data_IF_742289835655
#
_entry.id   IF_742289835655
#
_cell.length_a   1.000
_cell.length_b   1.000
_cell.length_c   1.000
_cell.angle_alpha   90.00
_cell.angle_beta   90.00
_cell.angle_gamma   90.00
#
_symmetry.space_group_name_H-M   'P 1'
#
loop_
_entity.id
_entity.type
_entity.pdbx_description
1 polymer ?
#
# COMPACT_ATOMS: atom_id res chain seq x y z
N UNK A 1 2.91 -9.49 16.66
CA UNK A 1 1.44 -8.66 16.46
C UNK A 1 0.85 -9.29 15.17
N UNK A 2 -0.12 -10.36 14.91
CA UNK A 2 -0.80 -10.83 13.69
C UNK A 2 -1.56 -10.40 13.32
N UNK A 3 -2.08 -10.53 11.72
CA UNK A 3 -3.41 -9.91 11.63
C UNK A 3 -4.79 -10.22 12.36
N UNK A 4 -4.34 -11.57 13.31
CA UNK A 4 -5.81 -11.82 13.75
C UNK A 4 -6.15 -10.13 14.93
N UNK A 5 -4.73 -9.75 15.52
CA UNK A 5 -5.34 -8.98 16.04
C UNK A 5 -6.01 -7.53 15.52
N UNK A 6 -6.22 -7.11 14.65
CA UNK A 6 -6.93 -6.44 13.74
C UNK A 6 -8.35 -6.79 13.88
N UNK A 7 -8.52 -8.11 13.45
CA UNK A 7 -9.93 -8.51 13.56
C UNK A 7 -10.95 -8.92 14.97
N UNK A 8 -9.76 -8.90 15.98
CA UNK A 8 -9.96 -9.24 17.69
C UNK A 8 -10.00 -7.08 17.34
N UNK A 9 -10.05 -6.46 17.21
CA UNK A 9 -10.37 -5.21 17.89
C UNK A 9 -11.49 -4.53 16.99
N UNK A 10 -11.59 -5.52 15.65
CA UNK A 10 -13.14 -4.93 15.07
C UNK A 10 -14.36 -5.83 15.23
N UNK A 11 -14.00 -6.52 16.32
CA UNK A 11 -15.08 -7.25 17.18
C UNK A 11 -15.79 -7.04 18.47
N UNK A 12 -14.25 -6.44 19.01
CA UNK A 12 -14.52 -5.72 20.38
C UNK A 12 -15.17 -4.67 20.55
N UNK A 13 -14.37 -3.79 19.63
CA UNK A 13 -14.59 -2.44 19.26
C UNK A 13 -14.71 -1.74 18.22
N UNK A 14 -16.31 -2.13 17.57
CA UNK A 14 -17.07 -2.13 16.27
C UNK A 14 -17.26 -0.61 16.02
N UNK A 15 -17.05 0.33 17.33
CA UNK A 15 -17.47 1.96 16.91
C UNK A 15 -16.03 2.53 16.00
N UNK A 16 -15.08 1.51 16.69
CA UNK A 16 -14.00 2.22 16.06
C UNK A 16 -13.56 2.29 14.77
N UNK A 17 -14.24 1.11 13.74
CA UNK A 17 -14.39 1.21 12.60
C UNK A 17 -15.71 1.58 11.85
N UNK A 18 -15.85 2.00 10.51
CA UNK A 18 -16.41 2.64 9.64
C UNK A 18 -16.23 1.74 8.49
N UNK A 19 -16.58 0.62 8.33
CA UNK A 19 -16.57 -0.62 6.92
C UNK A 19 -17.32 0.24 5.74
N UNK A 20 -15.98 0.88 4.87
CA UNK A 20 -16.29 1.18 3.36
C UNK A 20 -17.39 0.02 2.54
N UNK A 21 -18.35 0.39 2.01
CA UNK A 21 -18.53 -0.40 0.72
C UNK A 21 -18.06 0.38 -0.89
N UNK A 22 -16.83 -0.51 -0.99
CA UNK A 22 -16.33 0.09 -2.35
C UNK A 22 -16.90 -0.60 -3.36
N UNK A 23 -17.75 -1.59 -3.16
CA UNK A 23 -18.81 -1.97 -4.39
C UNK A 23 -17.66 -3.15 -4.62
N UNK A 24 -18.49 -4.42 -5.41
CA UNK A 24 -17.56 -5.82 -5.89
C UNK A 24 -16.72 -5.39 -6.99
N UNK A 25 -16.87 -4.35 -7.87
CA UNK A 25 -16.18 -4.11 -9.02
C UNK A 25 -14.72 -3.11 -8.89
N UNK A 26 -14.50 -2.58 -8.31
CA UNK A 26 -13.45 -1.00 -8.38
C UNK A 26 -12.15 -1.98 -8.89
N UNK A 27 -11.67 -2.97 -8.14
CA UNK A 27 -10.47 -3.55 -8.43
C UNK A 27 -10.58 -4.65 -9.93
N UNK A 28 -11.73 -4.66 -10.77
CA UNK A 28 -11.97 -5.49 -11.87
C UNK A 28 -10.87 -4.76 -13.26
N UNK A 29 -10.77 -3.51 -13.13
CA UNK A 29 -9.73 -2.96 -13.89
C UNK A 29 -8.46 -2.36 -13.45
N UNK A 30 -7.81 -3.26 -12.49
CA UNK A 30 -6.97 -3.64 -12.15
C UNK A 30 -6.40 -4.95 -12.06
N UNK A 31 -4.83 -5.38 -12.02
CA UNK A 31 -4.37 -6.03 -11.71
C UNK A 31 -3.93 -5.70 -10.83
N UNK A 32 -3.97 -6.68 -9.52
CA UNK A 32 -3.44 -6.40 -8.08
C UNK A 32 -2.26 -7.43 -7.72
N UNK A 33 -1.46 -7.32 -7.80
CA UNK A 33 0.17 -8.04 -7.15
C UNK A 33 0.23 -7.96 -6.23
N UNK A 34 0.31 -8.83 -5.20
CA UNK A 34 1.17 -8.81 -4.19
C UNK A 34 3.00 -8.91 -3.98
N UNK A 35 3.49 -7.64 -3.26
CA UNK A 35 4.55 -7.74 -2.39
C UNK A 35 5.01 -8.76 -1.41
N UNK A 36 5.93 -9.89 -1.87
CA UNK A 36 6.46 -10.47 -0.64
C UNK A 36 7.24 -9.72 0.00
N UNK A 37 8.21 -9.24 -0.15
CA UNK A 37 8.84 -8.48 0.56
C UNK A 37 9.34 -7.17 -0.22
N UNK A 38 8.53 -5.77 0.57
CA UNK A 38 8.61 -4.83 -0.21
C UNK A 38 10.38 -4.06 0.27
N UNK A 39 10.82 -4.59 1.10
CA UNK A 39 11.71 -4.12 1.67
C UNK A 39 13.44 -4.86 0.48
N UNK A 40 12.73 -6.14 -0.02
CA UNK A 40 13.74 -6.56 -0.85
C UNK A 40 14.55 -5.74 -1.83
N UNK A 41 15.80 -5.46 -1.63
CA UNK A 41 16.87 -4.79 -3.06
C UNK A 41 17.13 -5.70 -3.83
N UNK A 42 17.31 -5.49 -5.01
CA UNK A 42 18.17 -6.63 -5.75
C UNK A 42 19.97 -6.92 -5.53
N UNK A 43 20.53 -7.73 -5.73
CA UNK A 43 22.03 -7.54 -5.88
C UNK A 43 22.53 -7.88 -4.77
N UNK A 44 23.46 -8.86 -4.84
CA UNK A 44 24.81 -9.16 -3.57
C UNK A 44 25.80 -8.70 -2.70
N UNK A 45 24.87 -7.51 -2.84
CA UNK A 45 25.77 -6.48 -1.49
C UNK A 45 25.01 -6.44 -0.21
N UNK A 46 24.21 -7.54 0.48
CA UNK A 46 23.47 -7.52 1.50
C UNK A 46 24.68 -8.33 2.60
N UNK A 47 25.77 -8.58 2.65
CA UNK A 47 26.66 -8.67 3.55
C UNK A 47 26.76 -7.91 4.48
N UNK A 48 26.06 -7.52 5.61
CA UNK A 48 26.37 -6.85 6.75
C UNK A 48 26.06 -5.65 7.10
N UNK A 49 24.80 -4.96 6.41
CA UNK A 49 23.74 -3.92 7.51
C UNK A 49 22.77 -4.65 8.09
N UNK A 50 22.86 -5.37 9.27
CA UNK A 50 21.89 -4.86 10.34
C UNK A 50 22.61 -3.91 12.01
N UNK A 51 22.47 -2.40 11.84
CA UNK A 51 21.94 -2.00 12.78
C UNK A 51 21.13 -0.74 12.56
N UNK A 52 19.84 -0.65 12.83
CA UNK A 52 19.39 -0.01 14.54
C UNK A 52 18.83 1.19 14.30
N UNK A 53 17.40 0.81 13.97
CA UNK A 53 16.70 1.90 14.76
C UNK A 53 15.61 0.98 15.89
N UNK A 54 16.21 0.16 16.87
CA UNK A 54 15.72 -0.28 17.40
C UNK A 54 16.39 -0.30 18.56
N UNK A 55 16.79 0.70 20.10
CA UNK A 55 17.33 0.24 20.83
C UNK A 55 16.67 -0.45 22.16
N UNK A 56 16.41 -2.03 22.35
CA UNK A 56 16.19 -2.77 23.16
C UNK A 56 14.83 -3.55 23.89
N UNK A 57 14.16 -3.95 22.95
CA UNK A 57 13.74 -5.30 23.65
C UNK A 57 13.75 -6.48 22.16
N UNK A 58 14.33 -7.15 21.78
CA UNK A 58 14.13 -7.69 20.84
C UNK A 58 14.05 -9.59 22.36
N UNK A 59 13.00 -9.88 22.96
CA UNK A 59 12.74 -10.76 23.08
C UNK A 59 11.84 -11.79 22.14
N UNK A 60 12.83 -12.49 21.16
CA UNK A 60 12.48 -13.38 20.12
C UNK A 60 12.08 -14.68 21.11
N UNK A 61 10.68 -14.94 20.87
CA UNK A 61 9.92 -15.77 20.24
C UNK A 61 9.19 -16.56 18.93
N UNK A 62 10.16 -16.98 18.34
CA UNK A 62 9.76 -17.63 17.01
C UNK A 62 8.74 -18.78 17.30
N UNK A 63 7.50 -18.78 16.56
CA UNK A 63 6.66 -19.56 16.78
C UNK A 63 7.43 -20.39 14.87
N UNK A 64 8.08 -21.35 15.57
CA UNK A 64 8.01 -22.99 14.22
C UNK A 64 6.81 -23.14 13.90
N UNK A 65 6.54 -22.56 12.33
CA UNK A 65 5.67 -22.75 11.97
C UNK A 65 6.09 -22.93 10.27
N UNK A 66 5.17 -24.27 9.44
CA UNK A 66 5.79 -24.74 8.53
C UNK A 66 5.21 -24.05 7.82
N UNK A 67 5.63 -23.93 5.82
CA UNK A 67 5.10 -23.53 4.70
C UNK A 67 5.96 -23.10 3.91
N UNK A 68 6.05 -22.88 2.45
CA UNK A 68 5.74 -24.02 1.33
C UNK A 68 5.88 -23.44 0.03
N UNK A 69 7.23 -24.09 -0.28
CA UNK A 69 7.19 -23.70 -2.17
C UNK A 69 8.00 -22.58 -2.31
N UNK A 70 8.97 -22.22 -2.60
CA UNK A 70 9.72 -21.05 -3.17
C UNK A 70 9.29 -21.15 -4.45
N UNK A 71 8.10 -20.76 -4.74
CA UNK A 71 7.93 -19.93 -6.37
C UNK A 71 7.98 -18.49 -6.55
N UNK A 72 9.06 -17.79 -6.63
CA UNK A 72 9.33 -16.58 -6.35
C UNK A 72 7.29 -15.89 -6.97
N UNK A 73 7.28 -14.92 -5.76
CA UNK A 73 6.00 -14.21 -6.04
C UNK A 73 6.03 -13.50 -7.07
N UNK A 74 4.60 -13.41 -7.69
CA UNK A 74 4.50 -12.47 -8.86
C UNK A 74 5.16 -11.30 -8.57
N UNK A 75 5.17 -10.38 -7.67
CA UNK A 75 5.82 -9.29 -6.85
C UNK A 75 7.57 -8.92 -7.40
N UNK A 76 8.01 -10.09 -7.17
CA UNK A 76 9.41 -10.18 -7.40
C UNK A 76 9.76 -10.44 -8.42
N UNK A 77 8.63 -10.80 -9.95
CA UNK A 77 9.18 -10.61 -10.98
C UNK A 77 9.12 -9.53 -11.79
N UNK A 78 8.11 -8.40 -11.02
CA UNK A 78 8.28 -7.13 -11.22
C UNK A 78 9.57 -6.35 -11.12
N UNK A 79 9.99 -6.88 -9.73
CA UNK A 79 10.84 -5.75 -9.26
C UNK A 79 12.13 -6.48 -10.91
N UNK A 80 12.47 -7.78 -10.92
CA UNK A 80 13.50 -8.05 -11.97
C UNK A 80 13.84 -6.99 -13.16
N UNK A 81 11.86 -6.70 -13.56
CA UNK A 81 11.81 -6.32 -15.00
C UNK A 81 11.39 -5.14 -15.03
N UNK A 82 11.30 -4.14 -13.92
CA UNK A 82 10.89 -3.07 -13.37
C UNK A 82 11.78 -1.90 -14.06
N UNK A 83 13.28 -2.51 -13.97
CA UNK A 83 14.18 -1.34 -14.46
C UNK A 83 14.54 -1.32 -16.33
N UNK A 84 13.93 -2.37 -16.40
CA UNK A 84 13.82 -2.08 -18.09
C UNK A 84 12.61 -1.48 -18.58
N UNK A 85 11.62 -1.14 -17.81
CA UNK A 85 10.95 -0.34 -18.15
C UNK A 85 10.32 1.13 -18.15
N UNK A 86 11.82 1.35 -17.09
CA UNK A 86 11.89 2.88 -16.87
C UNK A 86 12.03 3.56 -18.51
N UNK A 87 10.65 4.43 -18.31
CA UNK A 87 10.35 5.37 -19.92
C UNK A 87 10.94 6.96 -19.30
N UNK A 88 12.02 7.65 -20.06
CA UNK A 88 12.08 9.10 -20.38
C UNK A 88 10.48 9.72 -20.15
N UNK A 89 9.76 9.60 -20.17
CA UNK A 89 8.63 10.31 -19.89
C UNK A 89 8.92 11.84 -19.15
N UNK A 90 7.70 12.72 -19.70
CA UNK A 90 7.80 13.89 -18.50
C UNK A 90 6.76 13.85 -17.83
N UNK A 91 5.53 13.20 -18.17
CA UNK A 91 4.42 13.15 -18.16
C UNK A 91 3.80 12.31 -16.96
N UNK A 92 3.86 12.66 -15.91
CA UNK A 92 3.14 11.85 -15.04
C UNK A 92 2.23 10.96 -15.02
N UNK A 93 1.93 9.89 -14.76
CA UNK A 93 0.36 8.63 -15.07
C UNK A 93 -0.52 9.54 -14.16
N UNK A 94 -1.66 9.10 -15.21
CA UNK A 94 -2.94 10.26 -14.85
C UNK A 94 -3.24 8.79 -13.32
N UNK A 95 -4.05 9.38 -12.55
CA UNK A 95 -4.73 8.48 -11.76
C UNK A 95 -5.94 7.78 -12.64
N UNK A 96 -6.18 6.59 -12.10
CA UNK A 96 -7.58 6.04 -12.92
C UNK A 96 -9.01 6.58 -12.18
N UNK A 97 -10.04 7.22 -12.82
CA UNK A 97 -10.83 7.89 -11.89
C UNK A 97 -12.04 7.37 -11.14
N UNK A 98 -11.75 5.50 -11.27
CA UNK A 98 -12.32 4.92 -10.60
C UNK A 98 -11.53 4.44 -9.39
N UNK A 99 -10.48 4.64 -9.18
CA UNK A 99 -9.41 4.88 -7.99
C UNK A 99 -9.84 6.04 -7.24
N UNK A 100 -9.77 7.45 -8.20
CA UNK A 100 -10.22 8.59 -6.98
C UNK A 100 -11.39 8.50 -6.76
N UNK A 101 -12.63 7.96 -7.40
CA UNK A 101 -14.04 8.03 -6.83
C UNK A 101 -13.68 7.08 -6.35
N UNK A 102 -13.59 6.01 -6.19
CA UNK A 102 -13.85 4.41 -4.93
C UNK A 102 -13.31 5.05 -3.69
N UNK A 103 -11.69 4.58 -3.65
CA UNK A 103 -10.66 5.03 -2.56
C UNK A 103 -10.52 6.45 -2.13
N UNK A 104 -10.93 7.08 -3.04
CA UNK A 104 -10.13 8.45 -2.74
C UNK A 104 -11.04 8.95 -1.26
N UNK A 105 -10.75 9.82 -0.81
CA UNK A 105 -11.00 10.07 0.85
C UNK A 105 -10.42 11.49 1.11
N UNK A 106 -11.17 11.52 2.40
CA UNK A 106 -10.78 12.22 3.30
C UNK A 106 -9.37 11.96 4.42
N UNK A 107 -9.20 10.83 4.10
CA UNK A 107 -8.24 10.18 4.86
C UNK A 107 -6.48 10.51 4.33
N UNK A 108 -5.97 10.55 5.10
CA UNK A 108 -4.78 10.64 5.06
C UNK A 108 -4.27 9.28 4.43
N UNK A 109 -2.97 9.54 3.15
CA UNK A 109 -2.65 8.90 2.27
C UNK A 109 -3.79 8.16 1.13
N UNK A 110 -5.07 8.46 1.28
CA UNK A 110 -6.05 8.85 -0.11
C UNK A 110 -5.34 8.90 -1.18
N UNK A 111 -5.42 8.12 -2.54
CA UNK A 111 -5.21 8.37 -3.54
C UNK A 111 -5.63 10.10 -4.35
N UNK A 112 -4.89 10.52 -4.61
CA UNK A 112 -5.22 11.68 -5.11
C UNK A 112 -4.80 12.20 -6.80
N UNK A 113 -5.60 12.83 -7.51
CA UNK A 113 -5.30 13.17 -8.89
C UNK A 113 -4.15 14.41 -9.18
N UNK A 114 -3.41 13.79 -9.67
CA UNK A 114 -2.55 15.12 -9.63
C UNK A 114 -2.82 16.38 -10.33
N UNK A 115 -3.49 17.54 -9.43
CA UNK A 115 -3.95 18.88 -10.48
C UNK A 115 -2.88 19.77 -10.17
N UNK A 116 -1.66 19.79 -9.48
CA UNK A 116 -1.23 20.90 -8.96
C UNK A 116 0.45 21.47 -10.13
N UNK A 117 0.28 21.99 -10.86
CA UNK A 117 1.12 21.96 -12.18
C UNK A 117 1.45 23.30 -11.67
N UNK A 118 2.54 23.93 -11.48
CA UNK A 118 4.30 22.97 -12.11
C UNK A 118 4.62 22.35 -11.24
N UNK A 119 3.96 22.26 -9.94
CA UNK A 119 4.73 21.46 -8.88
C UNK A 119 5.44 20.00 -9.31
N UNK A 120 5.97 19.31 -9.03
CA UNK A 120 6.28 17.38 -8.70
C UNK A 120 5.21 16.81 -7.95
N UNK A 121 4.33 16.42 -8.30
CA UNK A 121 3.05 15.40 -8.00
C UNK A 121 3.62 14.62 -6.44
N UNK A 122 2.92 15.17 -5.79
CA UNK A 122 3.39 14.40 -4.45
C UNK A 122 3.18 12.13 -4.41
N UNK A 123 3.74 12.29 -3.14
CA UNK A 123 3.52 10.41 -3.19
C UNK A 123 2.33 9.94 -3.38
N UNK A 124 1.03 10.65 -2.83
CA UNK A 124 0.07 9.91 -3.01
C UNK A 124 -0.64 9.73 -4.56
N UNK A 125 -0.17 10.40 -5.37
CA UNK A 125 -0.09 10.73 -6.95
C UNK A 125 0.36 9.41 -7.62
N UNK A 126 1.12 8.38 -6.53
CA UNK A 126 1.81 7.20 -6.89
C UNK A 126 2.05 6.01 -6.28
N UNK A 127 1.12 6.13 -5.06
CA UNK A 127 0.93 5.42 -4.35
C UNK A 127 -0.19 5.79 -3.10
N UNK A 128 -1.00 4.52 -2.46
CA UNK A 128 -1.99 5.30 -1.46
C UNK A 128 -1.87 4.15 -0.75
N UNK A 129 -1.97 4.37 0.92
CA UNK A 129 -2.59 3.70 1.89
C UNK A 129 -3.96 3.47 2.21
N UNK A 130 -4.22 2.07 2.62
CA UNK A 130 -6.26 1.98 2.75
C UNK A 130 -6.16 1.90 4.08
N UNK A 131 -6.67 2.89 5.27
CA UNK A 131 -6.63 2.44 6.78
C UNK A 131 -7.30 1.01 7.05
N UNK A 132 -7.03 0.42 7.86
CA UNK A 132 -7.77 -0.51 8.37
C UNK A 132 -9.13 -0.15 9.21
N UNK A 133 -9.34 0.95 9.48
CA UNK A 133 -10.61 1.35 10.37
C UNK A 133 -11.86 1.42 9.43
N UNK A 134 -11.59 1.47 7.91
CA UNK A 134 -12.42 1.81 6.54
C UNK A 134 -12.31 0.21 5.71
N UNK A 135 -11.09 -0.17 5.59
CA UNK A 135 -11.00 -1.22 4.87
C UNK A 135 -10.64 -2.77 5.06
N UNK A 136 -11.20 -2.59 6.66
CA UNK A 136 -10.83 -4.14 7.25
C UNK A 136 -12.13 -5.25 6.78
N UNK A 137 -12.13 -6.56 6.61
CA UNK A 137 -10.81 -7.08 6.58
C UNK A 137 -9.73 -7.26 5.14
N UNK A 138 -10.36 -6.88 3.93
CA UNK A 138 -9.72 -7.56 2.59
C UNK A 138 -8.90 -6.50 2.08
N UNK A 139 -9.26 -5.27 2.51
CA UNK A 139 -8.34 -3.97 1.19
C UNK A 139 -7.65 -3.14 1.94
N UNK A 140 -7.59 -3.05 3.51
CA UNK A 140 -6.54 -2.63 4.04
C UNK A 140 -5.07 -2.81 3.51
N UNK A 141 -3.95 -2.14 3.61
CA UNK A 141 -2.60 -2.10 3.22
C UNK A 141 -2.45 -0.92 2.12
N UNK A 142 -0.85 -1.23 1.76
CA UNK A 142 -0.15 -0.03 1.15
C UNK A 142 -0.33 -0.74 -0.47
N UNK A 143 -0.83 0.52 -1.41
CA UNK A 143 -0.99 -0.01 -2.78
C UNK A 143 0.06 0.90 -3.51
N UNK A 144 1.10 0.34 -4.21
CA UNK A 144 2.27 0.83 -5.37
C UNK A 144 1.39 1.18 -6.66
N UNK A 145 1.23 1.93 -7.43
CA UNK A 145 0.90 2.14 -8.80
C UNK A 145 2.03 2.42 -9.46
N UNK A 146 1.96 0.79 -10.33
CA UNK A 146 3.43 0.56 -10.79
C UNK A 146 3.99 1.53 -11.86
N UNK A 147 2.95 1.90 -12.78
CA UNK A 147 3.38 3.40 -13.60
C UNK A 147 4.26 4.20 -13.01
N UNK A 148 3.08 4.71 -11.88
CA UNK A 148 3.91 5.60 -10.66
C UNK A 148 5.20 5.30 -9.97
N UNK A 149 5.70 4.00 -9.85
CA UNK A 149 6.71 3.47 -9.34
C UNK A 149 7.90 4.04 -10.72
N UNK A 150 7.39 3.22 -11.53
CA UNK A 150 8.63 3.73 -12.82
C UNK A 150 8.70 5.26 -13.12
N UNK A 151 7.52 6.48 -12.85
CA UNK A 151 7.90 7.37 -13.37
C UNK A 151 8.54 7.65 -12.46
N UNK A 152 8.51 7.88 -11.07
CA UNK A 152 9.26 8.17 -10.36
C UNK A 152 10.97 7.98 -10.44
N UNK A 153 11.09 6.42 -10.86
CA UNK A 153 12.19 6.36 -10.91
C UNK A 153 13.04 6.93 -12.14
N UNK A 154 12.58 6.98 -13.64
CA UNK A 154 12.63 8.06 -14.24
C UNK A 154 13.04 9.24 -13.35
N UNK A 155 12.14 9.91 -12.76
CA UNK A 155 12.57 11.51 -12.21
C UNK A 155 13.98 11.17 -11.53
N UNK A 156 14.40 10.09 -10.55
CA UNK A 156 15.36 9.94 -9.73
C UNK A 156 16.53 9.82 -10.99
N UNK A 157 16.52 9.26 -11.87
CA UNK A 157 17.41 8.95 -12.90
C UNK A 157 17.96 10.74 -13.48
N UNK A 158 16.74 11.49 -13.96
CA UNK A 158 16.79 12.91 -14.65
C UNK A 158 17.60 13.86 -13.20
N UNK A 159 17.18 13.90 -12.06
CA UNK A 159 17.19 14.96 -10.93
C UNK A 159 19.09 14.72 -10.46
N UNK A 160 19.19 13.08 -10.59
CA UNK A 160 20.78 12.75 -10.18
C UNK A 160 21.97 12.43 -11.84
N UNK A 161 21.17 13.28 -12.98
CA UNK A 161 22.32 13.76 -14.12
C UNK A 161 22.55 12.08 -14.44
N UNK A 162 21.93 11.22 -14.70
CA UNK A 162 21.73 10.29 -15.03
C UNK A 162 22.87 8.88 -14.53
N UNK A 163 23.39 9.70 -13.64
CA UNK A 163 23.99 9.14 -12.64
C UNK A 163 23.29 7.71 -11.52
N UNK A 164 22.43 7.67 -11.13
CA UNK A 164 22.14 6.61 -10.67
C UNK A 164 21.35 5.52 -11.26
N UNK A 165 21.68 4.51 -11.62
CA UNK A 165 21.56 3.00 -11.86
C UNK A 165 19.82 3.24 -12.41
N UNK A 166 19.24 2.34 -13.43
CA UNK A 166 17.84 2.33 -13.52
C UNK A 166 17.56 1.12 -12.46
N UNK A 167 18.09 0.38 -12.09
CA UNK A 167 18.23 -0.92 -10.58
C UNK A 167 18.03 -0.02 -9.58
N UNK A 168 19.02 0.90 -9.25
CA UNK A 168 18.42 1.37 -8.20
C UNK A 168 18.12 2.85 -7.98
N UNK A 169 17.63 3.05 -9.00
CA UNK A 169 16.39 3.86 -9.39
C UNK A 169 15.22 3.80 -8.74
N UNK A 170 14.53 2.78 -9.75
CA UNK A 170 13.74 1.27 -9.08
C UNK A 170 13.50 1.19 -8.25
N UNK A 171 14.57 0.75 -7.29
CA UNK A 171 14.10 0.18 -5.84
C UNK A 171 14.22 1.28 -4.87
N UNK A 172 14.98 2.60 -5.32
CA UNK A 172 14.63 3.84 -4.46
C UNK A 172 13.18 4.26 -4.99
N UNK A 173 12.72 4.22 -6.29
CA UNK A 173 11.19 4.80 -5.90
C UNK A 173 10.18 3.90 -5.40
N UNK A 174 10.69 2.81 -5.94
CA UNK A 174 9.70 1.92 -4.72
C UNK A 174 9.77 1.70 -3.18
N UNK A 175 10.94 1.83 -2.53
CA UNK A 175 11.12 1.91 -1.19
C UNK A 175 10.74 3.31 -0.68
N UNK A 176 10.62 4.76 -1.61
CA UNK A 176 10.30 5.79 -0.86
C UNK A 176 8.85 5.75 -1.05
N UNK A 177 8.18 5.50 -2.01
CA UNK A 177 6.61 5.30 -2.01
C UNK A 177 6.15 4.04 -0.90
N UNK A 178 6.86 3.31 -0.79
CA UNK A 178 6.47 2.30 0.05
C UNK A 178 6.57 2.94 1.95
N UNK A 179 7.46 3.59 2.19
CA UNK A 179 7.91 4.36 3.31
C UNK A 179 7.13 5.48 3.44
N UNK A 180 7.01 6.16 2.61
CA UNK A 180 5.54 6.79 2.88
C UNK A 180 4.30 6.17 3.13
N UNK A 181 3.75 5.82 2.68
CA UNK A 181 2.88 4.93 2.86
C UNK A 181 2.79 4.34 4.48
N UNK A 182 3.71 3.68 4.67
CA UNK A 182 3.96 3.00 5.76
C UNK A 182 3.80 3.96 6.82
N UNK A 183 4.13 5.22 6.77
CA UNK A 183 3.86 6.18 8.06
C UNK A 183 2.63 6.41 7.81
N UNK A 184 1.64 6.45 6.86
CA UNK A 184 0.08 6.32 7.77
C UNK A 184 -0.36 5.63 7.97
N UNK A 185 0.03 4.49 8.21
CA UNK A 185 0.12 3.07 8.81
C UNK A 185 0.23 3.22 10.28
N UNK A 186 1.56 3.86 10.45
CA UNK A 186 2.13 4.19 11.81
C UNK A 186 1.23 5.17 12.55
N UNK A 187 0.41 6.19 11.78
CA UNK A 187 -0.46 7.00 12.12
C UNK A 187 -1.22 6.77 13.20
N UNK A 188 -2.06 5.99 11.92
CA UNK A 188 -3.54 5.04 12.53
C UNK A 188 -3.05 4.15 13.71
N UNK A 189 -1.88 3.51 13.55
CA UNK A 189 -1.49 2.86 14.81
C UNK A 189 -1.33 3.71 16.00
N UNK A 190 -1.14 4.77 15.60
CA UNK A 190 -0.77 5.40 17.29
C UNK A 190 -2.43 5.90 17.06
N UNK A 191 -3.14 6.44 16.69
CA UNK A 191 -4.90 6.64 16.76
C UNK A 191 -4.82 5.22 17.71
N UNK A 192 -5.02 3.95 17.24
CA UNK A 192 -5.84 2.84 17.99
C UNK A 192 -5.06 3.10 19.08
N UNK A 193 -3.78 2.74 19.70
CA UNK A 193 -3.54 2.91 21.13
C UNK A 193 -3.99 3.86 21.99
N UNK A 194 -4.22 4.99 21.17
CA UNK A 194 -5.04 6.22 21.92
C UNK A 194 -6.81 5.82 22.57
N UNK A 195 -7.22 4.61 21.42
CA UNK A 195 -8.59 4.64 20.99
C UNK A 195 -9.08 3.17 21.74
N UNK A 196 -7.77 2.73 21.85
CA UNK A 196 -7.84 1.22 22.75
C UNK A 196 -8.14 1.57 24.23
N UNK A 197 -7.41 3.08 24.69
CA UNK A 197 -7.38 3.35 25.84
C UNK A 197 -8.71 4.36 26.28
N UNK A 198 -9.59 4.84 25.55
CA UNK A 198 -10.39 5.76 25.75
C UNK A 198 -11.65 5.17 25.09
N UNK A 199 -11.50 4.14 24.46
CA UNK A 199 -13.15 3.34 23.29
C UNK A 199 -13.92 4.91 22.85
N UNK A 200 -13.25 5.34 22.24
CA UNK A 200 -13.56 6.63 21.10
C UNK A 200 -12.65 6.53 20.20
N UNK A 201 -13.66 6.50 19.05
CA UNK A 201 -13.21 6.81 17.27
C UNK A 201 -12.02 7.81 17.37
N UNK A 202 -10.94 7.94 17.33
CA UNK A 202 -9.73 9.43 17.37
C UNK A 202 -9.32 9.35 16.10
N UNK A 203 -9.43 8.40 15.11
CA UNK A 203 -8.78 7.82 13.72
C UNK A 203 -9.66 8.67 13.09
N UNK A 204 -10.81 8.27 12.97
CA UNK A 204 -12.10 9.33 12.40
C UNK A 204 -12.46 10.21 12.71
N UNK A 205 -11.91 10.55 14.01
CA UNK A 205 -12.55 11.80 14.19
C UNK A 205 -11.56 13.02 14.75
N UNK A 206 -10.53 12.77 15.26
CA UNK A 206 -9.74 13.47 15.60
C UNK A 206 -8.38 13.94 14.70
N UNK A 207 -7.39 12.92 14.01
CA UNK A 207 -6.83 12.34 13.24
C UNK A 207 -7.14 12.77 11.85
N UNK A 208 -8.20 12.51 11.72
CA UNK A 208 -8.61 12.74 10.19
C UNK A 208 -9.17 14.21 10.00
N UNK A 209 -9.61 14.97 10.90
CA UNK A 209 -10.28 16.14 11.38
C UNK A 209 -8.81 16.81 11.26
N UNK A 210 -8.03 16.49 11.73
CA UNK A 210 -6.17 17.34 11.96
C UNK A 210 -6.05 17.47 10.61
N UNK A 211 -5.78 16.45 9.96
CA UNK A 211 -5.54 16.68 8.33
C UNK A 211 -6.15 16.94 7.54
N UNK A 212 -7.15 16.85 7.58
CA UNK A 212 -8.22 17.32 6.74
C UNK A 212 -7.99 19.11 7.06
N UNK A 213 -8.06 19.67 8.03
CA UNK A 213 -7.42 21.11 8.23
C UNK A 213 -6.45 21.81 8.04
N UNK A 214 -4.91 20.44 8.04
CA UNK A 214 -4.11 21.06 7.56
C UNK A 214 -3.80 21.06 5.91
N UNK A 215 -4.29 20.23 5.28
CA UNK A 215 -3.84 19.64 4.09
C UNK A 215 -4.18 20.31 3.04
N UNK A 216 -2.79 20.25 2.39
CA UNK A 216 -1.97 21.42 1.21
C UNK A 216 -1.70 22.41 1.82
N UNK A 217 -1.24 22.49 3.24
CA UNK A 217 -0.31 23.50 3.77
C UNK A 217 0.84 22.78 4.20
N UNK A 218 1.38 23.57 4.60
CA UNK A 218 3.01 22.98 5.47
C UNK A 218 2.47 22.82 6.96
N UNK A 219 1.67 23.06 7.51
CA UNK A 219 0.87 22.51 8.62
C UNK A 219 0.70 20.94 8.95
N UNK A 220 0.52 20.56 7.43
CA UNK A 220 0.46 19.17 7.64
C UNK A 220 1.60 18.31 7.77
N UNK A 221 1.48 18.28 9.07
CA UNK A 221 2.97 17.60 9.73
C UNK A 221 3.09 16.22 9.00
N UNK A 222 1.81 15.49 9.20
CA UNK A 222 1.94 13.60 8.51
C UNK A 222 2.44 13.72 7.15
N UNK A 223 2.01 14.42 6.48
CA UNK A 223 2.92 14.49 4.61
C UNK A 223 4.32 14.53 4.98
N UNK A 224 4.35 15.45 5.55
CA UNK A 224 6.45 15.90 5.88
C UNK A 224 6.75 15.09 6.51
N UNK A 225 6.15 14.80 7.77
CA UNK A 225 6.88 13.46 8.27
C UNK A 225 6.62 12.04 7.29
N UNK A 226 5.61 11.70 6.71
CA UNK A 226 5.41 10.44 5.84
C UNK A 226 7.02 11.08 4.81
N UNK A 227 7.05 11.61 3.89
CA UNK A 227 7.85 12.13 3.13
C UNK A 227 9.45 11.86 3.98
N UNK A 228 9.57 12.53 4.91
CA UNK A 228 11.13 12.29 6.04
C UNK A 228 11.06 10.98 6.02
N UNK A 229 10.38 9.75 6.47
CA UNK A 229 10.47 8.70 6.70
C UNK A 229 10.90 8.10 5.74
N UNK A 230 10.39 8.25 4.19
CA UNK A 230 10.43 7.74 3.37
C UNK A 230 12.23 8.29 2.56
N UNK A 231 12.55 9.34 2.78
CA UNK A 231 13.80 9.47 2.66
C UNK A 231 14.67 9.07 3.75
N UNK A 232 14.49 9.35 4.65
CA UNK A 232 15.85 8.47 5.95
C UNK A 232 15.84 7.16 5.33
N UNK A 233 14.61 6.29 5.14
CA UNK A 233 14.78 5.06 4.94
C UNK A 233 15.26 4.33 3.66
N UNK A 234 15.03 5.19 2.63
CA UNK A 234 15.82 5.29 0.96
C UNK A 234 17.31 5.24 1.21
N UNK A 235 17.76 6.60 2.33
CA UNK A 235 19.43 6.59 2.19
C UNK A 235 20.17 5.70 3.01
N UNK A 236 19.16 4.80 4.31
CA UNK A 236 19.68 3.60 4.66
C UNK A 236 19.67 2.92 4.32
N UNK A 237 18.53 2.26 3.42
CA UNK A 237 18.74 1.01 2.50
C UNK A 237 19.11 0.89 1.39
N UNK A 238 19.68 1.80 0.68
CA UNK A 238 20.05 2.40 -0.88
C UNK A 238 21.80 2.28 -0.48
N UNK A 239 22.31 1.95 0.60
CA UNK A 239 23.92 1.87 0.87
C UNK A 239 24.38 3.29 1.09
N UNK A 240 23.73 4.29 1.35
CA UNK A 240 23.59 5.70 1.94
C UNK A 240 24.08 6.22 0.61
N UNK A 241 23.64 6.32 -0.48
CA UNK A 241 24.57 7.11 -1.71
C UNK A 241 24.02 8.16 -1.19
N UNK A 242 24.60 9.19 -1.54
CA UNK A 242 24.32 10.83 -1.53
C UNK A 242 23.74 11.19 -2.78
N UNK A 243 24.52 10.76 -3.96
CA UNK A 243 23.76 10.74 -5.10
C UNK A 243 22.22 10.99 -4.88
N UNK A 244 21.75 10.24 -5.07
CA UNK A 244 20.19 9.13 -4.34
C UNK A 244 19.46 9.76 -3.57
N UNK A 245 20.23 10.10 -2.79
CA UNK A 245 19.62 10.95 -1.40
C UNK A 245 19.19 13.01 -1.96
N UNK A 246 20.28 13.11 -2.62
CA UNK A 246 20.04 14.41 -3.48
C UNK A 246 19.01 14.50 -4.62
N UNK A 247 18.84 13.34 -5.31
CA UNK A 247 17.78 13.37 -6.69
C UNK A 247 16.49 13.00 -5.63
N UNK A 248 16.19 12.56 -4.39
CA UNK A 248 15.27 12.30 -3.96
C UNK A 248 14.64 13.62 -3.20
N UNK A 249 15.42 14.35 -2.43
CA UNK A 249 15.51 15.46 -1.88
C UNK A 249 14.66 16.68 -3.01
N UNK A 250 15.46 16.51 -3.96
CA UNK A 250 15.28 17.93 -4.94
C UNK A 250 13.64 16.92 -5.46
N UNK A 251 13.72 16.34 -5.51
CA UNK A 251 11.88 15.42 -5.51
C UNK A 251 10.64 16.11 -4.77
N UNK A 252 11.47 16.12 -3.41
CA UNK A 252 10.81 16.33 -2.76
C UNK A 252 10.50 17.75 -1.86
N UNK A 253 11.55 18.58 -2.40
CA UNK A 253 11.49 20.22 -2.42
C UNK A 253 10.54 20.47 -3.47
N UNK A 254 9.98 19.71 -4.97
CA UNK A 254 9.43 19.90 -5.54
C UNK A 254 7.90 20.17 -5.37
N UNK A 255 7.53 18.98 -4.47
CA UNK A 255 6.08 18.91 -4.28
C UNK A 255 5.74 19.95 -3.65
N UNK A 256 4.26 19.73 -3.70
CA UNK A 256 2.94 20.73 -3.03
C UNK A 256 3.42 20.80 -1.49
N UNK A 257 2.63 22.22 -0.85
CA UNK A 257 2.83 22.64 0.95
C UNK A 257 2.57 21.45 1.69
N UNK A 258 3.05 21.08 2.93
CA UNK A 258 3.01 19.69 3.66
C UNK A 258 3.98 18.84 3.09
N UNK A 259 4.10 18.61 2.05
CA UNK A 259 4.94 17.11 1.52
C UNK A 259 6.56 17.89 1.11
N UNK A 260 6.72 19.15 0.79
CA UNK A 260 8.07 19.27 0.54
C UNK A 260 8.94 19.91 1.63
N UNK A 261 8.31 19.32 2.98
CA UNK A 261 8.83 19.64 4.46
C UNK A 261 9.33 18.84 4.74
N UNK A 262 9.93 17.36 3.42
CA UNK A 262 10.04 16.49 4.32
C UNK A 262 11.96 16.32 5.09
N UNK A 263 12.78 16.88 4.00
CA UNK A 263 14.47 16.78 4.24
C UNK A 263 14.33 17.88 5.52
N UNK A 264 13.72 18.95 5.68
CA UNK A 264 13.58 19.76 6.94
C UNK A 264 13.02 18.70 8.37
N UNK A 265 12.05 18.55 8.04
CA UNK A 265 11.60 17.12 9.11
C UNK A 265 12.66 16.28 9.50
N UNK A 266 13.25 15.96 8.58
CA UNK A 266 13.61 14.37 8.48
C UNK A 266 14.85 14.87 9.65
N UNK A 267 15.75 16.43 9.52
CA UNK A 267 16.50 16.40 10.51
C UNK A 267 16.25 16.47 12.16
N UNK A 268 14.77 17.13 12.11
CA UNK A 268 13.92 17.71 13.45
C UNK A 268 13.12 16.10 13.48
N UNK A 269 13.15 15.44 12.88
CA UNK A 269 11.94 14.20 12.73
C UNK A 269 11.21 13.77 14.66
N UNK A 270 12.12 13.69 15.19
CA UNK A 270 11.53 13.61 16.78
C UNK A 270 10.81 14.47 17.09
N UNK A 271 11.59 15.94 17.52
CA UNK A 271 10.16 16.74 17.45
C UNK A 271 9.23 17.52 16.93
N UNK A 272 9.90 16.96 15.67
CA UNK A 272 8.29 17.13 14.76
C UNK A 272 7.02 16.02 14.96
N UNK A 273 7.48 14.92 15.00
CA UNK A 273 6.45 13.80 15.72
C UNK A 273 5.88 13.90 16.72
N UNK A 274 6.76 14.62 17.99
CA UNK A 274 6.22 14.54 19.34
C UNK A 274 5.14 15.90 19.06
N UNK A 275 5.45 16.77 18.16
CA UNK A 275 4.58 18.28 18.34
C UNK A 275 3.58 17.57 17.29
N UNK A 276 3.47 16.26 16.54
CA UNK A 276 2.22 15.79 15.71
C UNK A 276 1.63 14.83 16.54
N UNK A 277 1.90 14.20 17.31
CA UNK A 277 1.73 13.43 18.56
C UNK A 277 0.76 14.59 19.28
N UNK A 278 1.21 15.37 19.99
CA UNK A 278 0.37 16.55 20.81
C UNK A 278 -0.48 17.20 19.90
N UNK A 279 -0.54 17.63 18.64
CA UNK A 279 -1.77 17.89 18.43
C UNK A 279 -3.05 16.83 17.74
N UNK A 280 -2.46 16.02 17.89
CA UNK A 280 -3.70 15.26 17.17
C UNK A 280 -4.14 14.36 18.98
N UNK A 281 -3.95 14.18 19.74
CA UNK A 281 -4.16 14.30 21.21
C UNK A 281 -5.36 15.28 21.34
N UNK A 282 -4.52 16.86 20.97
CA UNK A 282 -5.17 18.04 22.03
C UNK A 282 -6.92 18.05 20.97
N UNK A 283 -6.89 17.90 19.50
CA UNK A 283 -7.70 18.14 18.89
C UNK A 283 -8.69 16.99 18.82
N UNK A 284 -8.28 15.72 19.42
CA UNK A 284 -8.93 14.34 19.67
C UNK A 284 -9.71 14.75 21.51
N UNK A 285 -9.13 15.60 22.14
CA UNK A 285 -9.39 15.32 23.48
C UNK A 285 -9.13 17.03 24.29
N UNK A 286 -10.06 17.42 23.39
CA UNK A 286 -9.92 19.06 23.80
C UNK A 286 -9.85 19.91 24.98
N UNK A 287 -10.33 19.10 25.77
CA UNK A 287 -10.77 19.45 27.24
C UNK A 287 -9.50 19.51 27.76
N UNK A 288 -8.70 18.09 27.47
CA UNK A 288 -7.05 18.32 28.20
C UNK A 288 -5.93 19.51 28.05
N UNK A 289 -5.41 20.01 28.90
CA UNK A 289 -4.67 20.69 28.88
C UNK A 289 -3.23 20.55 27.83
N UNK A 290 -2.98 21.05 27.21
CA UNK A 290 -1.71 20.92 25.96
C UNK A 290 -0.77 20.96 26.89
N UNK A 291 0.24 20.12 26.73
CA UNK A 291 1.61 19.35 27.28
C UNK A 291 2.58 19.83 26.17
N UNK A 292 4.25 20.31 26.78
CA UNK A 292 5.17 20.17 26.45
C UNK A 292 5.01 18.57 25.13
N UNK A 293 5.30 18.98 23.94
CA UNK A 293 5.02 17.45 23.03
C UNK A 293 6.54 16.61 23.47
N UNK A 294 7.65 17.26 23.92
CA UNK A 294 8.53 16.26 24.10
C UNK A 294 8.39 14.99 25.20
N UNK A 295 7.28 15.35 25.59
CA UNK A 295 6.52 14.16 26.76
C UNK A 295 6.24 12.81 25.73
N UNK A 296 6.01 12.73 24.74
CA UNK A 296 5.93 11.92 23.27
C UNK A 296 6.72 10.73 23.51
N UNK A 297 8.47 11.54 23.68
CA UNK A 297 9.58 10.91 23.55
C UNK A 297 9.90 9.74 24.43
N UNK A 298 8.96 10.00 25.71
CA UNK A 298 8.83 9.23 26.60
C UNK A 298 7.90 7.73 26.37
N UNK A 299 7.10 7.65 24.90
CA UNK A 299 6.68 6.73 24.82
C UNK A 299 6.76 6.55 22.86
N UNK A 300 7.75 6.02 22.38
CA UNK A 300 8.25 6.23 20.98
C UNK A 300 7.34 4.92 20.67
N UNK A 301 7.02 4.00 21.15
CA UNK A 301 6.73 2.74 20.34
C UNK A 301 4.83 3.06 20.01
N UNK A 302 4.24 4.26 20.46
CA UNK A 302 3.36 4.69 20.01
C UNK A 302 2.67 4.49 18.79
N UNK A 303 4.00 4.80 17.76
CA UNK A 303 3.77 4.89 16.08
C UNK A 303 4.32 3.79 15.59
N UNK A 304 4.34 2.48 16.56
CA UNK A 304 4.98 0.98 15.91
C UNK A 304 3.77 0.36 15.18
N UNK A 305 3.87 -0.30 14.38
CA UNK A 305 3.08 -0.91 13.24
C UNK A 305 2.17 -1.99 14.32
N UNK A 306 0.60 -1.99 14.62
CA UNK A 306 0.09 -2.95 14.74
C UNK A 306 -0.39 -4.28 14.04
N UNK A 307 0.31 -4.18 13.12
CA UNK A 307 0.28 -5.46 12.23
C UNK A 307 1.35 -5.66 11.16
N UNK A 308 1.60 -6.55 11.11
CA UNK A 308 2.72 -7.21 9.86
C UNK A 308 2.12 -5.83 8.42
N UNK A 309 2.67 -5.06 8.31
CA UNK A 309 2.47 -4.12 6.73
C UNK A 309 2.85 -4.71 5.77
N UNK A 310 4.23 -5.14 5.39
CA UNK A 310 4.79 -5.52 4.83
C UNK A 310 4.38 -6.71 4.22
N UNK A 311 3.23 -7.88 4.72
CA UNK A 311 2.30 -8.77 4.14
C UNK A 311 1.10 -8.12 3.14
N UNK A 312 1.33 -6.77 3.24
CA UNK A 312 -0.58 -6.26 2.79
C UNK A 312 0.17 -4.74 1.97
N UNK A 313 0.91 -5.22 0.79
CA UNK A 313 1.91 -4.99 0.08
C UNK A 313 1.37 -5.10 -0.50
N UNK A 314 0.91 -4.32 -2.32
CA UNK A 314 0.44 -4.24 -3.78
C UNK A 314 0.68 -3.71 -4.53
N UNK A 315 1.28 -4.02 -5.74
CA UNK A 315 1.27 -3.20 -7.07
C UNK A 315 0.11 -3.56 -7.64
N UNK A 316 -0.34 -2.04 -7.87
CA UNK A 316 -1.59 -2.03 -8.76
C UNK A 316 -1.22 -1.24 -10.43
N UNK A 317 -1.54 -2.33 -11.36
CA UNK A 317 -1.69 -2.01 -12.67
C UNK A 317 -2.85 -1.69 -13.33
N UNK A 318 -3.55 -0.46 -13.75
CA UNK A 318 -4.33 0.07 -14.73
C UNK A 318 -4.09 -1.12 -15.71
N UNK A 319 -5.14 -2.40 -16.10
CA UNK A 319 -5.26 -3.12 -17.37
C UNK A 319 -5.20 -2.08 -18.72
N UNK A 320 -5.42 -1.21 -18.99
CA UNK A 320 -5.71 -0.07 -19.84
C UNK A 320 -3.95 -0.01 -20.00
N UNK A 321 -3.29 0.40 -18.83
CA UNK A 321 -1.74 0.53 -18.95
C UNK A 321 -0.74 -0.17 -20.16
N UNK A 322 -0.34 0.50 -20.69
CA UNK A 322 0.97 -0.46 -21.93
C UNK A 322 1.64 -1.31 -21.12
N UNK A 323 1.85 -1.52 -19.86
CA UNK A 323 2.70 -2.01 -19.19
C UNK A 323 2.12 -3.55 -18.51
N UNK A 324 0.85 -2.90 -18.91
CA UNK A 324 -0.68 -4.73 -18.68
C UNK A 324 -0.09 -5.62 -19.62
N UNK A 325 0.13 -5.14 -20.57
CA UNK A 325 0.45 -5.68 -21.72
C UNK A 325 1.56 -6.63 -21.92
N UNK A 326 3.03 -6.33 -21.28
CA UNK A 326 3.72 -6.46 -21.80
C UNK A 326 4.46 -7.70 -20.24
N UNK A 327 3.29 -7.58 -19.02
CA UNK A 327 3.63 -8.15 -17.98
C UNK A 327 3.91 -9.76 -18.57
N UNK A 328 5.40 -10.53 -17.95
CA UNK A 328 5.72 -12.05 -18.30
C UNK A 328 4.55 -13.07 -17.83
N UNK A 329 4.00 -12.48 -16.86
CA UNK A 329 2.61 -13.53 -16.44
C UNK A 329 0.97 -12.56 -17.32
N UNK A 330 0.51 -13.07 -17.94
CA UNK A 330 -0.38 -12.75 -18.35
C UNK A 330 -2.11 -13.15 -17.32
N UNK A 331 -2.31 -12.05 -15.86
CA UNK A 331 -3.47 -12.19 -15.55
C UNK A 331 -4.55 -12.29 -16.29
N UNK A 332 -5.44 -13.01 -15.85
CA UNK A 332 -6.44 -14.05 -16.97
C UNK A 332 -7.99 -13.48 -16.22
N UNK A 333 -8.74 -13.35 -14.96
CA UNK A 333 -9.86 -12.99 -14.45
C UNK A 333 -9.91 -12.57 -13.48
N UNK A 334 -10.25 -12.19 -12.72
CA UNK A 334 -11.28 -11.97 -11.40
C UNK A 334 -11.64 -12.51 -11.27
N UNK A 335 -11.57 -13.09 -9.67
CA UNK A 335 -12.83 -14.67 -9.38
C UNK A 335 -14.37 -14.14 -9.56
N UNK A 336 -14.60 -12.53 -9.37
CA UNK A 336 -15.95 -11.99 -9.92
C UNK A 336 -16.45 -11.90 -11.02
N UNK A 337 -15.36 -11.82 -11.93
CA UNK A 337 -15.91 -11.60 -13.55
C UNK A 337 -15.97 -13.33 -14.12
N UNK A 338 -15.28 -14.14 -13.47
CA UNK A 338 -15.51 -15.37 -13.62
C UNK A 338 -16.33 -15.88 -13.10
N UNK A 339 -17.36 -15.48 -12.20
CA UNK A 339 -18.50 -16.14 -11.33
C UNK A 339 -19.70 -15.45 -12.57
N UNK A 340 -19.46 -14.71 -13.07
CA UNK A 340 -20.01 -13.59 -13.77
C UNK A 340 -20.70 -14.76 -15.30
N UNK A 341 -18.87 -14.51 -15.78
CA UNK A 341 -19.30 -15.44 -17.17
C UNK A 341 -19.94 -17.17 -16.98
N UNK A 342 -19.57 -17.40 -15.92
CA UNK A 342 -19.94 -19.04 -15.14
C UNK A 342 -21.17 -19.28 -15.10
N UNK A 343 -21.43 -17.90 -14.38
CA UNK A 343 -23.22 -17.51 -14.08
C UNK A 343 -24.10 -17.77 -15.49
N UNK A 344 -23.57 -16.98 -16.96
CA UNK A 344 -24.26 -17.34 -17.64
C UNK A 344 -23.81 -18.30 -19.24
N UNK A 345 -22.90 -18.81 -18.32
CA UNK A 345 -22.92 -20.17 -19.74
C UNK A 345 -22.95 -21.40 -18.78
N UNK A 346 -22.71 -21.50 -17.75
CA UNK A 346 -23.37 -22.87 -17.03
C UNK A 346 -24.36 -22.52 -15.96
N UNK A 347 -24.88 -21.78 -16.09
CA UNK A 347 -26.07 -21.50 -14.16
C UNK A 347 -25.60 -21.85 -13.68
N UNK A 348 -24.39 -21.07 -13.23
CA UNK A 348 -23.88 -20.89 -12.11
C UNK A 348 -24.98 -20.10 -10.81
N UNK A 349 -24.88 -21.15 -9.85
CA UNK A 349 -25.72 -21.12 -8.88
C UNK A 349 -25.04 -20.97 -7.44
N UNK A 350 -25.30 -20.19 -6.01
CA UNK A 350 -24.09 -19.98 -5.01
C UNK A 350 -24.74 -20.90 -4.09
N UNK A 351 -23.98 -22.03 -3.37
CA UNK A 351 -24.54 -22.94 -2.61
C UNK A 351 -24.02 -22.10 -1.72
N UNK A 352 -22.79 -21.86 -0.57
CA UNK A 352 -22.31 -21.49 0.30
C UNK A 352 -20.94 -21.14 0.72
N UNK A 353 -20.98 -20.28 1.44
CA UNK A 353 -19.11 -20.07 1.52
C UNK A 353 -18.82 -20.71 2.75
N UNK A 354 -17.60 -20.91 2.34
CA UNK A 354 -16.29 -21.10 2.80
C UNK A 354 -15.64 -20.00 3.39
N UNK A 355 -14.19 -20.63 3.92
CA UNK A 355 -13.52 -19.61 4.85
C UNK A 355 -12.61 -18.75 3.58
N UNK A 356 -11.80 -19.32 2.91
CA UNK A 356 -11.22 -18.51 1.82
C UNK A 356 -12.17 -18.42 0.51
N UNK A 357 -12.99 -19.51 0.42
CA UNK A 357 -13.55 -19.77 -1.50
C UNK A 357 -15.18 -19.62 -0.75
N UNK A 358 -15.65 -20.04 -2.27
CA UNK A 358 -17.10 -19.65 -2.07
C UNK A 358 -17.33 -21.34 -3.24
N UNK A 359 -18.47 -21.67 -2.64
CA UNK A 359 -18.73 -23.25 -3.14
C UNK A 359 -20.05 -22.69 -4.33
N UNK A 360 -19.80 -23.17 -5.41
CA UNK A 360 -20.83 -22.71 -6.67
C UNK A 360 -20.94 -24.34 -7.25
N UNK A 361 -22.68 -24.09 -7.68
CA UNK A 361 -22.91 -25.40 -8.72
C UNK A 361 -23.67 -25.07 -9.81
N UNK A 362 -23.36 -25.91 -11.05
CA UNK A 362 -23.85 -25.31 -11.97
C UNK A 362 -25.12 -26.26 -12.08
N UNK A 363 -25.94 -25.64 -13.57
CA UNK A 363 -27.50 -26.37 -13.80
C UNK A 363 -26.85 -27.82 -13.91
N UNK A 364 -26.10 -28.43 -14.20
CA UNK A 364 -26.32 -29.83 -14.65
C UNK A 364 -25.46 -30.65 -13.19
N UNK A 365 -25.35 -29.71 -12.24
CA UNK A 365 -25.22 -30.17 -10.50
C UNK A 365 -24.06 -30.46 -9.99
N UNK A 366 -23.06 -29.99 -10.93
CA UNK A 366 -21.50 -30.05 -10.24
C UNK A 366 -21.52 -28.96 -9.49
N UNK A 367 -20.09 -28.96 -8.73
CA UNK A 367 -19.90 -28.00 -7.76
C UNK A 367 -18.67 -27.50 -8.00
N UNK A 368 -18.07 -26.48 -7.74
CA UNK A 368 -17.09 -25.95 -7.89
C UNK A 368 -16.71 -24.85 -7.01
N UNK A 369 -15.12 -24.65 -6.62
CA UNK A 369 -14.67 -24.15 -5.54
C UNK A 369 -13.81 -22.64 -6.06
N UNK A 370 -14.20 -21.66 -5.88
CA UNK A 370 -13.69 -20.62 -6.71
C UNK A 370 -13.23 -19.01 -5.17
N UNK A 371 -12.16 -19.06 -5.61
CA UNK A 371 -11.35 -18.12 -4.35
C UNK A 371 -11.88 -16.97 -3.96
N UNK A 372 -12.09 -16.42 -2.84
CA UNK A 372 -12.62 -15.61 -2.39
C UNK A 372 -11.54 -13.95 -2.58
N UNK A 373 -10.71 -13.92 -2.98
CA UNK A 373 -10.04 -13.11 -3.29
C UNK A 373 -10.04 -11.84 -4.53
N UNK A 374 -9.61 -11.01 -4.15
CA UNK A 374 -9.38 -9.57 -5.51
C UNK A 374 -8.33 -10.19 -6.43
N UNK A 375 -7.87 -11.08 -5.94
CA UNK A 375 -6.63 -11.04 -7.36
C UNK A 375 -6.99 -11.90 -8.08
N UNK A 376 -6.37 -11.46 -9.45
CA UNK A 376 -6.51 -12.28 -10.91
C UNK A 376 -5.77 -14.11 -10.45
N UNK A 377 -6.95 -14.94 -11.06
CA UNK A 377 -6.57 -16.69 -10.83
C UNK A 377 -5.83 -16.34 -12.08
N UNK A 378 -4.78 -17.61 -11.74
CA UNK A 378 -3.96 -17.58 -12.68
C UNK A 378 -4.07 -18.53 -13.53
N UNK A 379 -3.40 -18.81 -14.47
CA UNK A 379 -3.97 -19.60 -15.55
C UNK A 379 -4.29 -21.10 -15.88
N UNK A 380 -3.48 -21.94 -14.42
CA UNK A 380 -3.53 -22.94 -14.22
C UNK A 380 -4.88 -23.29 -13.38
N UNK A 381 -5.48 -22.59 -12.39
CA UNK A 381 -6.36 -22.50 -11.51
C UNK A 381 -7.74 -22.25 -12.50
N UNK A 382 -7.13 -21.40 -13.33
CA UNK A 382 -9.00 -20.93 -14.55
C UNK A 382 -8.78 -22.13 -15.13
N UNK A 383 -8.13 -22.77 -16.16
CA UNK A 383 -8.37 -23.84 -16.31
C UNK A 383 -9.21 -25.25 -15.64
N UNK A 384 -8.08 -25.59 -14.72
CA UNK A 384 -8.75 -26.38 -13.43
C UNK A 384 -10.15 -25.93 -13.51
N UNK A 385 -10.59 -24.96 -13.06
CA UNK A 385 -12.39 -24.47 -12.84
C UNK A 385 -13.37 -24.95 -13.81
N UNK A 386 -12.58 -23.92 -15.41
CA UNK A 386 -13.34 -24.53 -16.21
C UNK A 386 -13.35 -26.08 -16.92
N UNK A 387 -12.28 -27.20 -16.46
CA UNK A 387 -12.49 -28.46 -16.36
C UNK A 387 -13.50 -28.66 -15.40
N UNK A 388 -13.37 -28.63 -13.93
CA UNK A 388 -14.71 -29.15 -12.90
C UNK A 388 -15.75 -28.43 -13.39
N UNK A 389 -16.38 -27.34 -13.96
CA UNK A 389 -17.58 -27.29 -14.69
C UNK A 389 -17.45 -27.59 -16.26
N UNK A 390 -17.11 -28.58 -16.18
CA UNK A 390 -17.32 -29.19 -17.80
C UNK A 390 -17.44 -28.20 -19.08
N UNK A 391 -16.81 -27.25 -19.45
CA UNK A 391 -16.93 -26.33 -20.02
C UNK A 391 -15.76 -26.61 -21.12
N UNK A 392 -16.24 -27.10 -22.08
CA UNK A 392 -15.26 -27.31 -23.06
C UNK A 392 -15.18 -26.32 -24.39
N UNK A 393 -14.35 -25.59 -23.37
CA UNK A 393 -13.80 -24.85 -24.36
C UNK A 393 -12.29 -24.35 -24.01
N UNK A 394 -11.32 -23.62 -25.00
CA UNK A 394 -10.05 -23.11 -24.73
C UNK A 394 -10.09 -22.13 -24.27
N UNK A 395 -8.98 -21.96 -23.01
CA UNK A 395 -8.66 -20.92 -21.96
C UNK A 395 -8.90 -20.05 -22.99
N UNK A 396 -8.11 -19.01 -23.89
CA UNK A 396 -8.20 -17.91 -25.10
C UNK A 396 -9.94 -17.32 -25.40
N UNK A 397 -10.03 -18.39 -25.90
CA UNK A 397 -11.80 -18.53 -26.50
C UNK A 397 -12.57 -18.09 -25.22
N UNK A 398 -12.78 -18.48 -23.69
CA UNK A 398 -13.15 -18.01 -22.54
C UNK A 398 -12.77 -16.59 -22.03
N UNK A 399 -11.44 -16.24 -22.36
CA UNK A 399 -11.53 -15.25 -22.30
C UNK A 399 -11.85 -13.98 -22.94
N UNK A 400 -11.70 -14.50 -24.10
CA UNK A 400 -12.64 -13.23 -25.61
C UNK A 400 -13.61 -13.40 -25.14
N UNK A 401 -14.33 -14.28 -24.58
CA UNK A 401 -15.71 -13.72 -24.04
C UNK A 401 -16.19 -12.68 -23.04
#
# INVERSE_FOLDING_TARGET
MAIEDISTLHDELPELFQDRDIGNSWYDEFVIIPVANPERIGGAEQASISANWSDHNDRQRAPTGQHLGNEDAEGDILKDVGPDLILADDDPPELSPILGAVLGGAHSGAPIPYTHQPMMPPPDCFAFYLPFHYYHPDWWGVYLLYDGVLWLAGQIQKLSGETVSHELAFQAAHLFLYYHEAFHHQTECFATRLELTHRRAFFKTGFERYYQTTFGTDDCLEEGLANASALFNCYQKSGKSKILDAALVKFVEGNPPGYNRGDLIRREFVPVRCRFAEENQQISLPHLPAKNPDVWKTAPHMFDGISNIKGRVNYVIPRSSPIAKRLPFRPCVSPNKLKEKLKELVGLEFVKQGGNHEIWKTSTGKRVTIPRHPRDLGRGLLRKILHEVELDMGLERFLSL
#
